data_IF_148194963442
#
_entry.id   IF_148194963442
#
_cell.length_a   1.000
_cell.length_b   1.000
_cell.length_c   1.000
_cell.angle_alpha   90.00
_cell.angle_beta   90.00
_cell.angle_gamma   90.00
#
_symmetry.space_group_name_H-M   'P 1'
#
loop_
_entity.id
_entity.type
_entity.pdbx_description
1 polymer ?
#
# COMPACT_ATOMS: atom_id res chain seq x y z
N UNK A 1 3.53 27.41 -12.37
CA UNK A 1 2.54 25.87 -12.49
C UNK A 1 3.17 25.25 -12.37
N UNK A 2 5.00 24.80 -12.62
CA UNK A 2 5.42 23.43 -11.66
C UNK A 2 5.26 23.77 -10.23
N UNK A 3 5.70 24.81 -9.59
CA UNK A 3 6.01 24.87 -8.33
C UNK A 3 4.55 24.27 -7.20
N UNK A 4 3.34 24.60 -8.19
CA UNK A 4 2.34 24.75 -7.75
C UNK A 4 1.50 22.75 -7.90
N UNK A 5 2.19 22.36 -8.85
CA UNK A 5 2.08 20.81 -8.93
C UNK A 5 2.81 20.29 -7.54
N UNK A 6 4.17 20.34 -7.45
CA UNK A 6 4.79 20.18 -6.60
C UNK A 6 4.63 20.28 -5.26
N UNK A 7 4.00 21.25 -4.60
CA UNK A 7 3.01 21.44 -3.40
C UNK A 7 2.21 20.50 -3.47
N UNK A 8 0.99 20.39 -4.15
CA UNK A 8 0.04 19.55 -4.80
C UNK A 8 0.27 18.03 -3.96
N UNK A 9 1.42 17.50 -5.37
CA UNK A 9 1.87 16.21 -5.41
C UNK A 9 2.68 16.23 -3.53
N UNK A 10 3.36 17.02 -3.08
CA UNK A 10 3.56 16.72 -1.83
C UNK A 10 2.46 16.77 -0.91
N UNK A 11 1.44 17.66 -0.83
CA UNK A 11 0.48 17.68 -0.14
C UNK A 11 -0.13 16.20 0.52
N UNK A 12 -0.18 15.30 -0.70
CA UNK A 12 -1.24 14.33 -1.42
C UNK A 12 -0.50 13.36 -0.50
N UNK A 13 1.01 13.36 -0.78
CA UNK A 13 1.58 12.91 -0.14
C UNK A 13 1.93 12.26 1.17
N UNK A 14 1.42 13.33 1.45
CA UNK A 14 1.87 13.14 3.14
C UNK A 14 0.41 13.23 3.93
N UNK A 15 -0.97 12.95 2.82
CA UNK A 15 -2.21 13.06 3.49
C UNK A 15 -2.32 11.18 3.30
N UNK A 16 -1.47 10.77 2.65
CA UNK A 16 -1.36 9.64 2.08
C UNK A 16 -0.72 9.26 3.36
N UNK A 17 0.38 9.59 3.56
CA UNK A 17 1.39 9.16 4.99
C UNK A 17 0.54 9.33 6.12
N UNK A 18 -0.57 10.18 6.73
CA UNK A 18 -1.50 10.46 7.41
C UNK A 18 -2.15 9.16 7.58
N UNK A 19 -2.81 8.69 6.88
CA UNK A 19 -3.89 8.10 6.73
C UNK A 19 -3.12 6.50 6.89
N UNK A 20 -2.51 6.18 6.03
CA UNK A 20 -1.00 4.96 6.61
C UNK A 20 -0.72 5.19 7.93
N UNK A 21 -0.12 6.28 8.42
CA UNK A 21 0.42 6.21 9.74
C UNK A 21 -0.80 5.95 10.91
N UNK A 22 -2.15 6.00 10.46
CA UNK A 22 -3.09 5.85 11.28
C UNK A 22 -3.41 4.11 11.37
N UNK A 23 -3.17 3.92 10.30
CA UNK A 23 -3.71 2.33 9.83
C UNK A 23 -2.40 1.57 10.34
N UNK A 24 -1.13 2.06 9.95
CA UNK A 24 -0.14 0.98 10.70
C UNK A 24 0.14 0.98 11.56
N UNK A 25 0.01 2.61 12.25
CA UNK A 25 1.14 3.14 13.81
C UNK A 25 0.89 1.88 14.29
N UNK A 26 -1.04 1.43 14.33
CA UNK A 26 -1.28 0.69 15.83
C UNK A 26 -0.60 -0.60 16.10
N UNK A 27 -0.33 -1.28 14.70
CA UNK A 27 0.55 -2.51 15.01
C UNK A 27 1.48 -2.30 15.95
N UNK A 28 2.43 -1.40 15.91
CA UNK A 28 3.05 -1.37 16.80
C UNK A 28 3.10 -1.01 17.90
N UNK A 29 1.45 -0.38 18.24
CA UNK A 29 1.04 -0.55 19.58
C UNK A 29 0.04 -1.35 20.32
N UNK A 30 0.31 -2.62 19.81
CA UNK A 30 -1.00 -3.25 19.90
C UNK A 30 -1.02 -4.03 21.49
N UNK A 31 0.15 -4.07 21.85
CA UNK A 31 0.48 -4.44 23.61
C UNK A 31 0.01 -3.34 24.37
N UNK A 32 0.17 -2.51 23.92
CA UNK A 32 -0.35 -1.14 25.15
C UNK A 32 -1.70 -0.89 25.14
N UNK A 33 -2.34 -1.19 23.58
CA UNK A 33 -4.02 -1.41 23.52
C UNK A 33 -4.38 -2.18 24.36
N UNK A 34 -3.96 -3.62 23.98
CA UNK A 34 -4.36 -4.35 24.87
C UNK A 34 -4.30 -4.52 26.75
N UNK A 35 -3.09 -3.87 26.95
CA UNK A 35 -2.76 -3.46 28.44
C UNK A 35 -4.11 -2.42 29.06
N UNK A 36 -4.40 -1.46 28.25
CA UNK A 36 -4.94 0.07 28.74
C UNK A 36 -6.77 -0.56 28.36
N UNK A 37 -7.11 -1.34 27.74
CA UNK A 37 -8.49 -1.83 27.86
C UNK A 37 -8.39 -3.31 28.53
N UNK A 38 -7.80 -3.66 28.73
CA UNK A 38 -7.59 -4.91 29.52
C UNK A 38 -8.37 -6.33 28.90
N UNK A 39 -7.86 -6.41 27.50
CA UNK A 39 -8.61 -7.22 26.56
C UNK A 39 -6.86 -8.02 26.15
N UNK A 40 -7.21 -9.33 25.39
CA UNK A 40 -6.35 -10.07 24.90
C UNK A 40 -5.77 -9.36 23.69
N UNK A 41 -4.58 -9.58 23.16
CA UNK A 41 -3.68 -9.09 22.20
C UNK A 41 -4.66 -9.64 21.32
N UNK A 42 -5.01 -11.13 21.08
CA UNK A 42 -6.08 -11.37 19.79
C UNK A 42 -7.05 -10.49 19.47
N UNK A 43 -7.55 -10.02 20.23
CA UNK A 43 -8.80 -8.71 20.69
C UNK A 43 -8.33 -7.75 20.27
N UNK A 44 -7.34 -7.36 20.98
CA UNK A 44 -7.11 -6.19 20.27
C UNK A 44 -6.57 -6.12 19.04
N UNK A 45 -5.94 -6.94 18.63
CA UNK A 45 -5.82 -7.22 16.69
C UNK A 45 -6.85 -7.16 15.91
N UNK A 46 -7.92 -7.13 16.00
CA UNK A 46 -9.34 -6.75 15.67
C UNK A 46 -9.42 -5.27 15.13
N UNK A 47 -8.52 -4.01 15.53
CA UNK A 47 -8.47 -2.87 15.24
C UNK A 47 -7.75 -2.54 14.15
N UNK A 48 -6.43 -4.02 13.94
CA UNK A 48 -6.24 -4.14 12.55
C UNK A 48 -7.02 -4.79 11.56
N UNK A 49 -7.64 -6.22 11.66
CA UNK A 49 -8.02 -6.93 10.75
C UNK A 49 -9.13 -6.56 10.70
N UNK A 50 -10.14 -5.68 11.33
CA UNK A 50 -11.10 -4.83 10.55
C UNK A 50 -11.47 -4.16 9.83
N UNK A 51 -9.84 -3.47 10.11
CA UNK A 51 -9.58 -2.06 9.63
C UNK A 51 -9.13 -2.83 7.75
N UNK A 52 -8.45 -3.62 8.03
CA UNK A 52 -8.20 -4.33 6.35
C UNK A 52 -9.46 -4.59 5.92
N UNK A 53 -10.19 -5.22 7.14
CA UNK A 53 -11.97 -6.09 5.93
C UNK A 53 -12.34 -4.35 5.35
N UNK A 54 -12.08 -3.56 6.47
CA UNK A 54 -13.69 -2.60 5.90
C UNK A 54 -12.89 -1.83 4.30
N UNK A 55 -11.24 -2.03 4.35
CA UNK A 55 -10.71 -1.25 3.01
C UNK A 55 -10.75 -2.42 1.59
N UNK A 56 -10.59 -3.57 2.03
CA UNK A 56 -10.93 -4.41 1.51
C UNK A 56 -12.65 -4.70 0.72
N UNK A 57 -13.51 -4.38 1.44
CA UNK A 57 -15.07 -3.87 0.90
C UNK A 57 -15.29 -3.27 0.36
N UNK A 58 -15.00 -1.50 0.90
CA UNK A 58 -15.14 -0.41 0.29
C UNK A 58 -14.32 -0.09 -0.75
N UNK A 59 -13.04 -0.58 -1.15
CA UNK A 59 -12.29 -0.62 -2.06
C UNK A 59 -13.29 -0.25 -3.68
N UNK A 60 -13.67 -1.32 -3.88
CA UNK A 60 -14.10 -1.64 -4.68
C UNK A 60 -15.60 -0.32 -5.16
N UNK A 61 -15.79 -0.18 -4.31
CA UNK A 61 -17.30 0.57 -4.01
C UNK A 61 -17.49 2.02 -3.84
N UNK A 62 -16.40 2.41 -2.97
CA UNK A 62 -16.25 4.00 -2.15
C UNK A 62 -16.02 4.65 -3.22
N UNK A 63 -14.80 4.74 -4.07
CA UNK A 63 -14.27 5.40 -4.72
C UNK A 63 -15.04 5.42 -5.69
N UNK A 64 -16.13 4.88 -6.70
CA UNK A 64 -17.06 5.00 -7.58
C UNK A 64 -17.92 5.89 -6.66
N UNK A 65 -18.53 5.66 -5.50
CA UNK A 65 -19.70 6.27 -5.15
C UNK A 65 -19.48 7.91 -5.28
N UNK A 66 -18.08 8.27 -4.80
CA UNK A 66 -17.78 10.01 -4.53
C UNK A 66 -16.96 10.31 -6.06
N UNK A 67 -16.67 9.29 -7.09
CA UNK A 67 -16.31 9.78 -8.16
C UNK A 67 -16.89 11.20 -9.49
N UNK A 68 -18.58 11.32 -9.02
CA UNK A 68 -18.93 12.29 -9.32
C UNK A 68 -18.96 13.63 -8.29
N UNK A 69 -18.34 13.98 -7.23
CA UNK A 69 -18.15 15.25 -6.30
C UNK A 69 -16.48 15.82 -6.78
N UNK A 70 -16.92 17.10 -6.59
CA UNK A 70 -16.03 17.47 -6.23
C UNK A 70 -14.48 17.82 -5.45
N UNK A 71 -13.40 17.03 -5.58
CA UNK A 71 -12.10 16.26 -5.52
C UNK A 71 -11.50 16.54 -4.41
N UNK A 72 -11.68 17.94 -4.15
CA UNK A 72 -11.20 18.36 -2.91
C UNK A 72 -12.07 18.40 -1.28
N UNK A 73 -13.55 18.36 -1.84
CA UNK A 73 -14.71 18.07 -0.96
C UNK A 73 -14.18 16.63 -0.07
N UNK A 74 -14.07 16.17 -1.23
CA UNK A 74 -14.12 14.61 -0.83
C UNK A 74 -12.77 14.15 -0.39
N UNK A 75 -11.65 14.70 -0.55
CA UNK A 75 -10.57 14.51 0.27
C UNK A 75 -10.63 15.37 2.05
N UNK A 76 -11.35 16.45 1.98
CA UNK A 76 -11.58 17.08 2.84
C UNK A 76 -12.87 16.42 4.15
N UNK A 77 -13.57 15.50 3.44
CA UNK A 77 -14.36 14.72 4.03
C UNK A 77 -13.71 13.38 4.97
N UNK A 78 -13.10 12.82 4.05
CA UNK A 78 -12.14 11.76 3.83
C UNK A 78 -11.41 12.01 5.36
N UNK A 79 -10.30 13.11 5.20
CA UNK A 79 -9.63 13.13 6.47
C UNK A 79 -10.72 13.85 7.37
N UNK A 80 -11.41 14.20 7.37
CA UNK A 80 -12.52 14.91 8.64
C UNK A 80 -12.85 13.77 9.33
N UNK A 81 -13.08 12.47 8.52
CA UNK A 81 -13.55 11.27 9.26
C UNK A 81 -12.33 10.91 9.74
N UNK A 82 -11.38 10.90 9.51
CA UNK A 82 -10.30 10.03 10.12
C UNK A 82 -9.91 11.20 11.51
N UNK A 83 -9.27 12.71 11.45
CA UNK A 83 -9.87 13.22 12.49
C UNK A 83 -10.65 13.10 13.35
N UNK A 84 -11.83 12.66 13.37
CA UNK A 84 -12.64 12.41 14.12
C UNK A 84 -12.54 11.25 14.96
N UNK A 85 -12.18 10.08 13.69
CA UNK A 85 -12.24 8.63 13.92
C UNK A 85 -10.71 8.92 15.03
N UNK A 86 -9.58 9.30 14.91
CA UNK A 86 -8.15 9.79 15.79
C UNK A 86 -8.57 10.16 17.60
N UNK A 87 -9.58 11.29 16.81
CA UNK A 87 -9.82 12.44 18.37
C UNK A 87 -11.19 11.12 19.51
N UNK A 88 -11.99 10.34 18.70
CA UNK A 88 -12.43 9.93 19.08
C UNK A 88 -11.31 8.50 20.20
N UNK A 89 -10.54 8.40 19.40
CA UNK A 89 -9.73 7.18 19.83
C UNK A 89 -8.95 7.66 21.26
N UNK A 90 -8.74 9.06 20.97
CA UNK A 90 -7.61 9.61 22.56
C UNK A 90 -8.61 9.41 23.65
N UNK A 91 -10.08 9.62 23.48
CA UNK A 91 -10.61 9.70 24.88
C UNK A 91 -12.05 8.26 24.85
N UNK A 92 -11.30 7.44 24.00
CA UNK A 92 -12.14 6.24 24.02
C UNK A 92 -12.06 5.12 25.47
N UNK A 93 -13.58 5.52 26.31
CA UNK A 93 -13.25 4.81 27.76
C UNK A 93 -13.31 3.02 27.19
N UNK A 94 -14.04 2.54 26.34
CA UNK A 94 -13.69 0.72 26.36
C UNK A 94 -13.28 0.90 24.55
N UNK A 95 -13.06 -0.79 24.74
CA UNK A 95 -12.09 -1.26 23.47
C UNK A 95 -13.53 -1.19 22.57
N UNK A 96 -14.43 -0.93 22.54
CA UNK A 96 -15.88 -0.86 21.19
C UNK A 96 -15.84 0.13 20.70
N UNK A 97 -15.59 1.18 21.71
CA UNK A 97 -15.93 2.69 21.17
C UNK A 97 -14.34 2.80 20.58
N UNK A 98 -13.35 2.31 20.72
CA UNK A 98 -11.90 2.30 19.82
C UNK A 98 -11.87 1.70 18.26
N UNK A 99 -12.65 0.59 18.84
CA UNK A 99 -12.84 -0.69 17.80
C UNK A 99 -14.05 0.77 16.18
N UNK A 100 -15.19 0.94 16.47
CA UNK A 100 -15.61 1.89 16.03
C UNK A 100 -14.93 3.29 15.09
N UNK A 101 -14.83 3.85 16.01
CA UNK A 101 -13.99 4.77 15.55
C UNK A 101 -12.77 4.97 14.59
N UNK A 102 -12.11 3.49 14.98
CA UNK A 102 -10.88 3.28 13.87
C UNK A 102 -11.96 2.33 12.20
N UNK A 103 -12.43 2.07 12.83
CA UNK A 103 -13.48 1.13 11.71
C UNK A 103 -14.34 1.67 10.32
N UNK A 104 -14.83 2.75 11.09
CA UNK A 104 -15.46 3.69 10.69
C UNK A 104 -14.73 4.58 9.06
N UNK A 105 -13.26 5.27 9.99
CA UNK A 105 -12.74 5.93 8.76
C UNK A 105 -11.79 4.82 7.78
N UNK A 106 -11.91 3.52 8.18
CA UNK A 106 -11.86 2.35 7.48
C UNK A 106 -11.97 2.50 5.87
N UNK A 107 -13.41 2.35 6.15
CA UNK A 107 -14.06 2.65 4.78
C UNK A 107 -14.32 3.77 3.69
N UNK A 108 -13.54 4.90 4.15
CA UNK A 108 -12.99 5.98 3.17
C UNK A 108 -11.35 6.15 3.05
N UNK A 109 -11.12 5.13 3.52
CA UNK A 109 -9.76 5.07 3.34
C UNK A 109 -9.29 5.05 2.00
N UNK A 110 -9.95 4.31 1.02
CA UNK A 110 -9.73 3.32 -0.45
C UNK A 110 -10.09 5.13 -1.20
N UNK A 111 -11.16 6.13 -0.59
CA UNK A 111 -11.35 6.46 -1.64
C UNK A 111 -10.44 7.95 -1.40
N UNK A 112 -9.83 8.21 -0.59
CA UNK A 112 -8.71 9.11 -0.58
C UNK A 112 -7.13 8.78 -1.26
N UNK A 113 -6.58 7.11 -1.01
CA UNK A 113 -5.87 7.03 -1.56
C UNK A 113 -6.32 6.82 -3.15
N UNK A 114 -7.32 6.53 -3.61
CA UNK A 114 -7.84 6.46 -4.96
C UNK A 114 -7.71 7.49 -5.78
N UNK A 115 -8.45 8.98 -5.46
CA UNK A 115 -8.42 10.23 -5.04
C UNK A 115 -6.80 11.03 -5.01
N UNK A 116 -5.71 10.64 -4.44
CA UNK A 116 -4.42 11.03 -4.46
C UNK A 116 -3.46 10.69 -5.76
N UNK A 117 -3.94 9.34 -6.00
CA UNK A 117 -3.01 8.82 -7.18
C UNK A 117 -3.41 9.54 -8.58
N UNK A 118 -4.62 9.48 -8.52
CA UNK A 118 -5.51 9.95 -9.68
C UNK A 118 -4.97 11.49 -10.01
N UNK A 119 -5.55 12.43 -9.36
CA UNK A 119 -5.02 13.72 -9.13
C UNK A 119 -3.57 14.39 -8.87
N UNK A 120 -2.89 13.30 -8.45
CA UNK A 120 -0.89 13.04 -8.24
C UNK A 120 -0.75 13.01 -10.34
N UNK A 121 -1.73 12.28 -10.67
CA UNK A 121 -1.36 11.81 -12.05
C UNK A 121 -1.70 12.88 -12.99
N UNK A 122 -3.34 13.62 -12.95
CA UNK A 122 -4.16 14.27 -13.96
C UNK A 122 -3.32 16.02 -13.45
N UNK A 123 -1.94 15.97 -12.47
CA UNK A 123 -1.48 17.12 -12.09
C UNK A 123 -0.52 17.41 -13.11
N UNK A 124 0.00 16.16 -13.97
CA UNK A 124 1.30 16.83 -14.89
C UNK A 124 0.88 16.15 -16.02
N UNK A 125 1.75 16.22 -17.48
CA UNK A 125 1.38 15.42 -18.24
C UNK A 125 1.35 14.00 -18.24
N UNK A 126 0.90 13.56 -19.14
CA UNK A 126 0.78 11.75 -19.21
C UNK A 126 2.13 10.52 -19.01
N UNK A 127 2.93 11.79 -19.57
CA UNK A 127 4.52 11.22 -19.74
C UNK A 127 4.97 10.98 -18.18
N UNK A 128 4.51 12.11 -17.74
CA UNK A 128 5.34 12.34 -16.13
C UNK A 128 4.21 12.09 -14.89
N UNK A 129 2.80 11.15 -15.36
CA UNK A 129 1.95 10.87 -14.50
C UNK A 129 2.86 9.59 -13.76
N UNK A 130 3.53 8.64 -14.25
CA UNK A 130 4.34 7.56 -12.91
C UNK A 130 5.09 8.34 -12.01
N UNK A 131 5.58 9.38 -12.42
CA UNK A 131 7.11 9.88 -11.80
C UNK A 131 5.71 10.80 -10.47
N UNK A 132 4.96 11.64 -10.89
CA UNK A 132 3.85 11.64 -9.78
C UNK A 132 3.14 11.36 -8.61
N UNK A 133 2.76 9.96 -9.45
CA UNK A 133 2.26 8.73 -8.98
C UNK A 133 3.48 8.07 -7.85
N UNK A 134 4.34 8.09 -8.35
CA UNK A 134 5.49 7.46 -7.47
C UNK A 134 5.76 8.39 -6.31
N UNK A 135 5.47 8.91 -6.17
CA UNK A 135 5.89 10.64 -5.31
C UNK A 135 4.73 10.18 -3.93
N UNK A 136 3.79 10.09 -4.58
CA UNK A 136 2.34 9.65 -3.62
C UNK A 136 2.65 8.39 -2.55
N UNK A 137 3.47 7.31 -3.22
CA UNK A 137 3.87 6.06 -2.86
C UNK A 137 4.96 6.07 -1.84
N UNK A 138 5.27 7.53 -1.85
CA UNK A 138 6.85 7.57 -0.73
C UNK A 138 5.85 8.09 0.38
N UNK A 139 4.90 8.47 0.49
CA UNK A 139 4.20 8.79 1.29
C UNK A 139 3.43 7.78 1.94
N UNK A 140 2.90 6.42 1.17
CA UNK A 140 2.74 4.78 1.74
C UNK A 140 3.95 4.43 2.56
N UNK A 141 4.86 4.41 1.97
CA UNK A 141 6.01 3.59 2.44
C UNK A 141 6.41 4.26 3.50
N UNK A 142 6.56 6.11 3.61
CA UNK A 142 7.08 6.91 5.09
C UNK A 142 6.00 6.31 6.14
N UNK A 143 4.76 6.37 5.88
CA UNK A 143 3.92 5.75 6.71
C UNK A 143 4.01 4.44 7.38
N UNK A 144 4.29 3.23 6.98
CA UNK A 144 4.92 1.84 7.40
C UNK A 144 5.94 2.24 8.07
N UNK A 145 7.08 2.80 7.48
CA UNK A 145 8.48 2.50 7.96
C UNK A 145 8.72 3.72 9.19
N UNK A 146 7.82 4.70 9.19
CA UNK A 146 8.56 5.73 10.11
C UNK A 146 7.31 6.33 10.97
N UNK A 147 5.92 6.05 10.66
CA UNK A 147 5.05 6.04 10.91
C UNK A 147 4.55 4.58 12.79
N UNK A 148 5.25 3.36 12.37
CA UNK A 148 5.24 2.27 12.94
C UNK A 148 6.09 2.74 14.56
N UNK A 149 7.42 3.21 13.93
CA UNK A 149 8.32 3.11 15.13
C UNK A 149 8.21 4.43 16.03
N UNK A 150 7.64 5.29 15.28
CA UNK A 150 7.31 6.44 16.10
C UNK A 150 5.95 6.41 17.12
N UNK A 151 5.18 5.55 16.82
CA UNK A 151 3.80 5.47 17.40
C UNK A 151 4.29 4.23 18.49
N UNK A 152 4.93 3.56 18.29
CA UNK A 152 5.36 2.95 19.23
C UNK A 152 6.52 3.38 20.19
N UNK A 153 7.40 4.21 19.76
CA UNK A 153 8.27 4.99 21.00
C UNK A 153 7.51 6.23 21.65
N UNK A 154 6.75 6.66 20.91
CA UNK A 154 5.86 7.54 21.98
C UNK A 154 4.61 7.02 23.15
N UNK A 155 4.16 5.43 22.45
CA UNK A 155 3.26 4.50 23.51
C UNK A 155 4.58 4.30 24.57
N UNK A 156 5.86 3.85 24.60
CA UNK A 156 6.68 2.84 25.56
C UNK A 156 7.14 4.51 26.03
N UNK A 157 7.48 5.57 25.54
CA UNK A 157 8.15 6.56 26.47
C UNK A 157 7.42 7.30 26.95
N UNK A 158 6.38 7.80 26.77
CA UNK A 158 5.19 8.58 27.47
C UNK A 158 3.95 7.80 27.57
N UNK A 159 3.02 7.21 26.67
CA UNK A 159 1.58 6.71 26.94
C UNK A 159 0.93 6.35 25.27
N UNK A 160 -0.40 5.91 25.74
CA UNK A 160 -0.70 4.89 24.61
C UNK A 160 -1.50 6.49 24.74
N UNK A 161 -2.11 7.36 25.09
CA UNK A 161 -2.85 8.51 24.46
C UNK A 161 -2.11 9.26 23.84
N UNK A 162 -0.48 9.98 23.85
CA UNK A 162 0.14 10.34 23.46
C UNK A 162 0.76 10.05 21.98
N UNK A 163 0.75 8.69 21.80
CA UNK A 163 0.76 7.92 20.63
C UNK A 163 -0.69 8.41 19.26
N UNK A 164 -1.73 8.34 19.89
CA UNK A 164 -3.05 8.19 19.68
C UNK A 164 -3.50 9.84 19.43
N UNK A 165 -2.77 11.02 20.02
CA UNK A 165 -2.90 12.47 19.71
C UNK A 165 -1.60 12.35 18.48
N UNK A 166 -0.35 11.75 18.39
CA UNK A 166 0.41 12.01 17.19
C UNK A 166 -0.38 11.18 15.92
N UNK A 167 -1.26 10.45 15.87
CA UNK A 167 -2.16 9.80 14.84
C UNK A 167 -3.43 11.46 14.58
N UNK A 168 -3.74 12.28 15.41
CA UNK A 168 -4.58 13.05 15.37
C UNK A 168 -4.31 13.95 14.78
N UNK A 169 -3.01 14.68 15.36
CA UNK A 169 -2.44 16.11 15.11
C UNK A 169 -1.60 16.31 13.56
N UNK A 170 -1.35 14.84 12.72
CA UNK A 170 -0.49 14.58 11.73
C UNK A 170 -1.99 14.80 10.68
N UNK A 171 -2.96 13.89 11.25
CA UNK A 171 -4.25 14.18 10.45
C UNK A 171 -4.75 15.56 10.17
N UNK A 172 -4.94 16.31 11.20
CA UNK A 172 -5.35 17.89 11.25
C UNK A 172 -4.60 18.44 10.76
N UNK A 173 -2.82 18.32 10.82
CA UNK A 173 -2.29 19.12 9.85
C UNK A 173 -2.38 19.07 8.06
N UNK A 174 -2.34 17.61 7.70
CA UNK A 174 -3.10 17.41 6.42
C UNK A 174 -4.20 18.10 6.18
N UNK A 175 -5.18 18.06 6.94
CA UNK A 175 -6.62 18.25 6.87
C UNK A 175 -6.35 19.69 6.46
N UNK A 176 -5.29 20.76 7.23
CA UNK A 176 -5.57 22.22 7.27
C UNK A 176 -4.68 22.55 6.36
N UNK A 177 -3.83 21.92 5.73
CA UNK A 177 -2.73 21.68 4.66
C UNK A 177 -3.64 21.31 3.15
N UNK A 178 -4.55 20.49 3.30
CA UNK A 178 -5.33 20.27 2.23
C UNK A 178 -6.64 21.64 2.35
N UNK A 179 -6.96 21.80 3.45
CA UNK A 179 -8.05 23.22 3.41
C UNK A 179 -7.56 24.15 2.43
N UNK A 180 -6.15 24.86 2.87
CA UNK A 180 -5.53 26.03 2.71
C UNK A 180 -5.12 25.96 1.45
N UNK A 181 -4.05 24.78 0.67
CA UNK A 181 -3.62 25.05 -0.27
C UNK A 181 -4.11 24.01 -1.54
N UNK A 182 -4.85 23.28 -1.47
CA UNK A 182 -5.34 22.19 -2.86
C UNK A 182 -6.67 23.25 -3.06
N UNK A 183 -6.32 23.77 -4.29
CA UNK A 183 -7.29 24.74 -5.38
C UNK A 183 -8.81 23.79 -5.28
N UNK A 184 -9.98 24.04 -5.70
CA UNK A 184 -11.16 23.22 -5.65
C UNK A 184 -10.87 22.64 -7.09
N UNK A 185 -11.63 21.16 -7.37
CA UNK A 185 -11.46 20.53 -8.43
C UNK A 185 -12.48 19.73 -8.84
N UNK A 186 -13.53 20.80 -9.09
CA UNK A 186 -14.64 20.20 -9.88
C UNK A 186 -14.92 19.06 -10.96
N UNK A 187 -14.82 17.96 -10.36
CA UNK A 187 -15.10 16.72 -12.02
C UNK A 187 -16.13 17.62 -13.22
N UNK A 188 -15.45 17.78 -14.11
CA UNK A 188 -16.00 17.80 -15.54
C UNK A 188 -16.65 16.68 -16.26
N UNK A 189 -17.89 16.40 -16.22
CA UNK A 189 -18.42 15.48 -16.82
C UNK A 189 -18.81 14.25 -15.76
N UNK A 190 -19.74 13.75 -14.65
CA UNK A 190 -20.18 12.66 -14.37
C UNK A 190 -19.85 11.60 -15.22
N UNK A 191 -18.82 10.34 -15.12
CA UNK A 191 -19.39 9.06 -16.04
C UNK A 191 -20.32 8.53 -15.15
N UNK A 192 -21.04 7.63 -15.87
CA UNK A 192 -22.31 6.98 -15.40
C UNK A 192 -21.67 6.04 -14.12
N UNK A 193 -22.33 5.61 -13.32
CA UNK A 193 -21.67 4.57 -13.00
C UNK A 193 -21.23 3.04 -13.79
N UNK A 194 -22.13 2.75 -14.47
CA UNK A 194 -22.77 1.95 -15.48
C UNK A 194 -21.48 2.07 -16.71
N UNK A 195 -20.54 3.54 -16.88
CA UNK A 195 -19.38 3.39 -17.63
C UNK A 195 -18.49 3.08 -16.30
N UNK A 196 -18.17 3.46 -15.36
CA UNK A 196 -16.80 2.71 -14.64
C UNK A 196 -17.10 1.57 -14.73
N UNK A 197 -18.28 0.59 -14.33
CA UNK A 197 -18.16 -0.67 -14.00
C UNK A 197 -18.04 -1.68 -15.33
N UNK A 198 -17.75 -0.64 -16.65
CA UNK A 198 -18.09 -1.50 -17.44
C UNK A 198 -16.71 -1.90 -17.97
N UNK A 199 -15.73 -1.29 -17.32
CA UNK A 199 -14.34 -1.79 -17.34
C UNK A 199 -14.18 -3.58 -16.60
N UNK A 200 -15.38 -3.81 -16.06
CA UNK A 200 -15.19 -5.18 -15.86
C UNK A 200 -15.67 -5.98 -16.69
N UNK A 201 -15.76 -5.56 -17.65
CA UNK A 201 -16.48 -6.38 -19.03
C UNK A 201 -15.24 -6.72 -19.73
N UNK A 202 -14.19 -6.02 -19.67
CA UNK A 202 -13.21 -6.60 -20.31
C UNK A 202 -12.00 -7.20 -19.71
N UNK A 203 -11.84 -8.31 -20.66
CA UNK A 203 -10.80 -9.03 -20.22
C UNK A 203 -9.36 -8.66 -19.76
N UNK A 204 -8.90 -8.00 -20.28
CA UNK A 204 -7.69 -7.24 -19.65
C UNK A 204 -7.41 -6.66 -18.32
N UNK A 205 -8.88 -6.30 -17.54
CA UNK A 205 -9.20 -5.63 -16.20
C UNK A 205 -8.95 -6.69 -15.75
N UNK A 206 -9.78 -8.59 -15.51
CA UNK A 206 -9.53 -9.47 -14.53
C UNK A 206 -7.84 -9.86 -15.04
N UNK A 207 -7.11 -9.77 -15.95
CA UNK A 207 -6.05 -10.63 -15.93
C UNK A 207 -4.84 -9.34 -15.12
N UNK A 208 -4.89 -8.25 -15.17
CA UNK A 208 -4.46 -7.01 -14.59
C UNK A 208 -4.71 -7.02 -13.06
N UNK A 209 -6.15 -7.54 -12.68
CA UNK A 209 -6.31 -7.90 -11.39
C UNK A 209 -5.88 -9.24 -10.54
N UNK A 210 -5.63 -10.39 -11.57
CA UNK A 210 -5.02 -11.58 -11.31
C UNK A 210 -3.49 -10.98 -11.12
N UNK A 211 -2.63 -10.27 -11.68
CA UNK A 211 -0.98 -10.17 -11.80
C UNK A 211 -1.07 -9.77 -10.82
N UNK A 212 -1.99 -8.13 -9.94
CA UNK A 212 -2.06 -7.67 -9.32
C UNK A 212 -2.33 -8.68 -7.69
N UNK A 213 -2.48 -8.92 -7.86
CA UNK A 213 -3.03 -10.00 -7.04
C UNK A 213 -1.88 -11.29 -6.50
N UNK A 214 -1.34 -11.62 -7.36
CA UNK A 214 -0.13 -12.75 -7.65
C UNK A 214 1.52 -11.69 -6.93
N UNK A 215 1.68 -11.17 -7.82
CA UNK A 215 2.65 -10.15 -7.00
C UNK A 215 2.85 -9.83 -5.96
N UNK A 216 1.79 -9.10 -5.61
CA UNK A 216 1.76 -8.37 -4.19
C UNK A 216 1.55 -9.67 -3.45
N UNK A 217 0.95 -11.11 -3.61
CA UNK A 217 0.88 -12.21 -2.92
C UNK A 217 2.58 -12.69 -2.73
N UNK A 218 3.51 -12.84 -3.70
CA UNK A 218 4.61 -13.10 -3.60
C UNK A 218 5.50 -12.16 -2.60
N UNK A 219 5.09 -10.63 -3.07
CA UNK A 219 6.11 -9.65 -1.49
C UNK A 219 5.75 -9.85 -0.70
N UNK A 220 4.45 -9.89 -0.03
CA UNK A 220 3.83 -9.68 1.13
C UNK A 220 3.45 -11.56 1.79
N UNK A 221 3.67 -12.43 0.95
CA UNK A 221 3.78 -13.79 1.34
C UNK A 221 4.86 -13.75 1.88
N UNK A 222 6.04 -13.50 1.83
CA UNK A 222 7.51 -13.73 2.11
C UNK A 222 7.69 -12.55 3.17
N UNK A 223 7.19 -11.21 2.55
CA UNK A 223 7.67 -10.02 3.73
C UNK A 223 7.14 -9.92 5.36
N UNK A 224 6.21 -10.54 5.42
CA UNK A 224 5.02 -11.12 6.60
C UNK A 224 5.80 -11.45 7.45
N UNK A 225 6.79 -12.15 7.05
CA UNK A 225 7.43 -13.10 7.92
C UNK A 225 9.18 -13.45 7.96
N UNK A 226 9.28 -12.19 7.25
CA UNK A 226 11.18 -11.51 7.28
C UNK A 226 11.51 -11.25 8.86
N UNK A 227 10.65 -10.39 9.46
CA UNK A 227 11.55 -10.95 11.16
C UNK A 227 11.39 -12.23 11.72
N UNK A 228 10.21 -13.51 11.05
CA UNK A 228 10.66 -14.37 11.62
C UNK A 228 11.69 -15.48 10.95
N UNK A 229 12.00 -15.09 9.67
CA UNK A 229 12.95 -15.51 8.95
C UNK A 229 14.60 -14.92 8.99
N UNK A 230 14.67 -13.63 9.69
CA UNK A 230 16.24 -13.08 10.19
C UNK A 230 16.35 -13.94 11.61
N UNK A 231 15.26 -14.23 12.31
CA UNK A 231 15.24 -14.60 13.65
C UNK A 231 15.50 -15.92 14.01
N UNK A 232 14.56 -16.90 12.74
CA UNK A 232 15.07 -18.25 12.73
C UNK A 232 15.98 -19.38 11.76
N UNK A 233 16.09 -18.00 10.66
CA UNK A 233 17.09 -19.09 9.68
C UNK A 233 18.07 -18.18 9.95
N UNK A 234 18.58 -17.00 9.75
CA UNK A 234 19.45 -16.38 9.87
C UNK A 234 20.07 -16.16 11.45
N UNK A 235 19.62 -16.58 12.31
CA UNK A 235 19.88 -16.39 13.76
C UNK A 235 20.28 -14.96 14.59
N UNK A 236 19.68 -13.85 13.53
CA UNK A 236 20.14 -12.77 14.04
C UNK A 236 19.53 -12.14 15.19
N UNK A 237 20.21 -11.29 15.92
CA UNK A 237 19.30 -10.30 17.37
C UNK A 237 18.35 -9.67 16.68
N UNK A 238 17.48 -9.27 17.86
CA UNK A 238 16.34 -8.54 18.13
C UNK A 238 16.36 -7.23 17.33
N UNK A 239 17.52 -6.38 17.81
CA UNK A 239 18.34 -5.31 17.16
C UNK A 239 18.63 -5.20 15.73
N UNK A 240 19.01 -6.06 15.40
CA UNK A 240 19.29 -6.40 13.67
C UNK A 240 18.25 -6.60 13.12
N UNK A 241 17.40 -7.10 13.81
CA UNK A 241 16.07 -7.44 13.02
C UNK A 241 15.27 -5.91 12.59
N UNK A 242 15.18 -5.63 13.92
CA UNK A 242 14.43 -3.83 13.71
C UNK A 242 14.90 -2.84 12.90
N UNK A 243 17.03 -3.01 12.82
CA UNK A 243 17.59 -2.17 11.73
C UNK A 243 16.82 -2.78 10.43
N UNK A 244 17.16 -3.99 10.02
CA UNK A 244 16.55 -4.93 8.69
C UNK A 244 15.48 -4.24 8.43
N UNK A 245 14.36 -4.41 9.19
CA UNK A 245 13.19 -3.66 8.73
C UNK A 245 12.85 -2.90 8.46
N UNK A 246 13.41 -1.88 9.18
CA UNK A 246 14.10 -0.25 8.99
C UNK A 246 14.60 0.02 7.31
N UNK A 247 15.84 -0.71 7.03
CA UNK A 247 16.35 -0.48 5.82
C UNK A 247 15.78 -1.17 4.90
N UNK A 248 14.84 -2.21 5.20
CA UNK A 248 14.15 -2.42 4.25
C UNK A 248 12.64 -1.76 3.73
N UNK A 249 12.46 -0.60 4.60
CA UNK A 249 11.33 0.24 4.51
C UNK A 249 11.92 1.89 3.93
N UNK A 250 13.19 1.82 4.26
CA UNK A 250 13.71 2.84 3.44
C UNK A 250 14.08 2.80 2.25
N UNK A 251 14.83 1.70 1.58
CA UNK A 251 15.64 0.68 0.71
C UNK A 251 14.06 1.41 -0.79
N UNK A 252 12.65 0.94 0.14
CA UNK A 252 11.86 0.84 -0.81
C UNK A 252 10.92 1.90 -0.93
N UNK A 253 11.34 3.44 -0.42
CA UNK A 253 11.36 4.58 -0.74
C UNK A 253 12.44 4.99 -2.01
N UNK A 254 13.63 4.68 -2.14
CA UNK A 254 14.27 4.50 -2.76
C UNK A 254 13.98 3.79 -3.82
N UNK A 255 12.76 2.70 -4.07
CA UNK A 255 12.14 1.68 -4.57
C UNK A 255 11.15 2.33 -5.51
N UNK A 256 10.45 3.52 -4.52
CA UNK A 256 9.22 4.38 -5.45
C UNK A 256 9.98 5.33 -6.04
N UNK A 257 11.06 5.80 -5.60
CA UNK A 257 11.61 7.02 -6.64
C UNK A 257 12.24 6.40 -8.01
N UNK A 258 13.18 5.12 -8.19
CA UNK A 258 13.28 4.72 -9.47
C UNK A 258 11.98 3.91 -9.99
N UNK A 259 11.32 3.59 -9.52
CA UNK A 259 9.80 3.06 -10.22
C UNK A 259 9.06 4.09 -11.72
N UNK A 260 9.08 5.18 -10.87
CA UNK A 260 8.52 6.61 -11.80
C UNK A 260 9.27 7.05 -12.55
N UNK A 261 10.99 6.83 -12.81
CA UNK A 261 11.65 6.30 -13.76
C UNK A 261 11.41 5.03 -14.80
N UNK A 262 11.37 4.45 -14.15
CA UNK A 262 11.12 3.48 -14.88
C UNK A 262 9.82 3.57 -15.85
N UNK A 263 8.89 3.41 -15.18
CA UNK A 263 7.52 3.08 -15.25
C UNK A 263 7.34 4.53 -16.84
N UNK A 264 8.21 5.38 -16.55
CA UNK A 264 7.73 6.55 -17.09
C UNK A 264 8.77 6.29 -18.53
N UNK A 265 10.23 5.79 -18.64
CA UNK A 265 10.69 5.67 -19.53
C UNK A 265 10.34 3.89 -20.30
N UNK A 266 10.46 2.98 -19.79
CA UNK A 266 10.67 1.62 -19.98
C UNK A 266 9.34 0.89 -19.12
N UNK A 267 8.30 1.14 -19.37
CA UNK A 267 6.78 0.35 -18.55
C UNK A 267 7.28 -0.56 -18.78
N UNK A 268 6.75 -0.97 -20.12
CA UNK A 268 6.44 -2.69 -19.96
C UNK A 268 7.55 -3.34 -20.04
N UNK A 269 9.17 -3.20 -19.80
CA UNK A 269 10.06 -3.85 -19.75
C UNK A 269 10.15 -4.03 -18.29
N UNK A 270 9.98 -3.03 -17.53
CA UNK A 270 9.73 -2.61 -16.13
C UNK A 270 9.20 -3.89 -15.56
N UNK A 271 7.64 -4.13 -16.23
CA UNK A 271 6.57 -4.97 -15.64
C UNK A 271 6.71 -6.40 -16.01
N UNK A 272 7.78 -6.69 -17.00
CA UNK A 272 8.13 -7.83 -17.15
C UNK A 272 9.21 -8.12 -17.19
N UNK A 273 10.31 -7.52 -16.30
CA UNK A 273 11.64 -7.97 -15.59
C UNK A 273 11.30 -8.24 -14.13
N UNK A 274 10.42 -7.43 -13.55
CA UNK A 274 10.15 -7.65 -12.15
C UNK A 274 10.04 -8.84 -11.40
N UNK A 275 8.96 -9.79 -12.05
CA UNK A 275 8.82 -10.62 -11.21
C UNK A 275 10.32 -12.09 -11.50
N UNK A 276 11.47 -11.94 -12.37
CA UNK A 276 12.71 -12.01 -12.27
C UNK A 276 13.79 -11.74 -11.37
N UNK A 277 13.81 -10.66 -11.18
CA UNK A 277 14.70 -9.76 -10.30
C UNK A 277 14.01 -10.10 -9.04
N UNK A 278 12.88 -10.24 -8.39
CA UNK A 278 12.24 -10.21 -7.48
C UNK A 278 12.76 -12.05 -7.02
N UNK A 279 12.51 -12.90 -7.60
CA UNK A 279 12.81 -14.15 -7.84
C UNK A 279 14.29 -14.53 -8.01
N UNK A 280 15.03 -13.66 -8.60
CA UNK A 280 15.98 -14.32 -7.95
C UNK A 280 16.66 -13.80 -6.44
N UNK A 281 15.98 -12.50 -5.90
CA UNK A 281 16.16 -11.98 -4.43
C UNK A 281 15.89 -13.35 -3.83
N UNK A 282 14.88 -13.90 -4.16
CA UNK A 282 13.99 -15.00 -3.36
C UNK A 282 14.93 -16.26 -3.02
N UNK A 283 15.76 -16.52 -4.83
CA UNK A 283 16.35 -17.62 -4.43
C UNK A 283 17.96 -17.86 -3.94
N UNK A 284 17.85 -16.26 -3.93
CA UNK A 284 19.74 -15.96 -2.95
C UNK A 284 19.19 -16.00 -1.85
N UNK A 285 18.15 -15.75 -1.42
CA UNK A 285 17.51 -15.80 0.64
C UNK A 285 17.80 -17.30 0.83
N UNK A 286 16.82 -18.52 -0.10
CA UNK A 286 16.76 -19.69 -0.13
C UNK A 286 18.27 -20.57 0.33
N UNK A 287 19.48 -20.14 -0.60
CA UNK A 287 20.52 -20.92 -0.76
C UNK A 287 21.42 -19.86 -0.08
N UNK A 288 21.87 -18.89 0.54
CA UNK A 288 22.54 -17.89 1.34
C UNK A 288 21.65 -17.38 2.84
N UNK A 289 20.41 -17.94 2.91
CA UNK A 289 19.20 -17.37 3.98
C UNK A 289 20.43 -17.95 5.66
N UNK A 290 21.30 -18.20 5.94
CA UNK A 290 22.05 -18.33 7.19
C UNK A 290 23.15 -17.39 7.05
N UNK A 291 23.49 -16.80 6.04
CA UNK A 291 24.47 -15.97 5.92
C UNK A 291 23.88 -14.65 6.33
N UNK A 292 24.44 -13.64 7.50
CA UNK A 292 23.79 -12.34 7.99
C UNK A 292 23.89 -11.52 6.48
N UNK A 293 25.61 -11.15 6.07
CA UNK A 293 25.42 -10.19 5.10
C UNK A 293 25.01 -10.27 4.06
N UNK A 294 25.06 -11.50 3.42
CA UNK A 294 24.25 -11.26 2.03
C UNK A 294 22.86 -11.12 2.15
N UNK A 295 22.30 -11.71 3.36
CA UNK A 295 20.82 -11.41 3.51
C UNK A 295 20.22 -9.92 3.93
N UNK A 296 21.61 -8.79 4.44
CA UNK A 296 21.03 -8.06 4.60
C UNK A 296 21.40 -7.29 3.50
N UNK A 297 22.09 -7.55 2.24
CA UNK A 297 22.00 -6.86 0.98
C UNK A 297 21.09 -7.22 0.22
N UNK A 298 20.72 -8.45 0.36
CA UNK A 298 19.25 -8.94 -0.10
C UNK A 298 17.84 -8.52 0.05
N UNK A 299 17.79 -8.17 1.69
CA UNK A 299 16.90 -7.32 2.13
C UNK A 299 16.76 -5.67 1.62
N UNK A 300 17.68 -4.95 1.68
CA UNK A 300 18.03 -4.00 0.93
C UNK A 300 17.47 -3.93 -0.74
N UNK A 301 17.99 -4.68 -1.38
CA UNK A 301 17.64 -5.14 -3.02
C UNK A 301 16.04 -5.46 -2.79
N UNK A 302 15.55 -6.07 -2.34
CA UNK A 302 14.26 -6.38 -1.94
C UNK A 302 13.35 -5.39 -1.69
N UNK A 303 13.77 -4.62 -0.55
CA UNK A 303 13.10 -3.35 -0.64
C UNK A 303 13.14 -2.10 -1.45
N UNK A 304 14.12 -1.91 -2.84
CA UNK A 304 13.75 -1.27 -3.61
C UNK A 304 13.22 -1.87 -4.70
N UNK A 305 13.23 -3.34 -4.63
CA UNK A 305 12.38 -4.68 -5.44
C UNK A 305 10.72 -4.28 -5.10
N UNK A 306 10.74 -4.43 -3.92
CA UNK A 306 9.36 -3.66 -3.47
C UNK A 306 8.09 -2.76 -3.91
N UNK A 307 9.65 -1.66 -3.71
CA UNK A 307 8.59 -0.51 -4.16
C UNK A 307 8.44 0.12 -5.55
N UNK A 308 9.60 -0.53 -6.12
CA UNK A 308 9.12 -0.53 -7.85
C UNK A 308 8.03 -1.42 -8.01
N UNK A 309 7.38 -2.65 -7.63
CA UNK A 309 6.91 -3.39 -7.43
C UNK A 309 5.27 -2.82 -7.07
N UNK A 310 5.08 -1.66 -5.70
CA UNK A 310 4.05 -1.06 -5.58
C UNK A 310 3.41 -0.04 -6.87
N UNK A 311 4.23 0.47 -7.69
CA UNK A 311 4.11 1.42 -8.49
C UNK A 311 3.82 0.45 -9.69
N UNK A 312 4.24 -0.72 -9.93
CA UNK A 312 4.03 -1.98 -11.06
C UNK A 312 2.61 -1.86 -11.35
N UNK A 313 2.24 -2.85 -9.65
CA UNK A 313 0.83 -2.97 -9.89
C UNK A 313 -0.13 -1.85 -9.61
N UNK A 314 -0.56 -0.75 -9.52
CA UNK A 314 -0.87 0.51 -9.40
C UNK A 314 -1.11 0.71 -11.41
N UNK A 315 0.27 1.06 -11.84
CA UNK A 315 0.58 0.48 -13.40
C UNK A 315 -0.19 -0.23 -14.44
N UNK A 316 -0.39 -1.47 -14.33
CA UNK A 316 -1.23 -2.71 -14.66
C UNK A 316 -2.32 -2.25 -14.38
N UNK A 317 -3.55 -1.83 -13.18
CA UNK A 317 -4.55 -1.56 -13.62
C UNK A 317 -5.13 -0.53 -13.99
N UNK A 318 -4.47 0.69 -14.09
CA UNK A 318 -4.67 2.09 -14.52
C UNK A 318 -4.60 2.06 -15.88
N UNK A 319 -3.44 1.25 -16.93
CA UNK A 319 -3.15 1.04 -17.74
C UNK A 319 -4.54 -0.13 -18.77
N UNK A 320 -5.33 -0.94 -17.85
CA UNK A 320 -6.55 -1.54 -18.43
C UNK A 320 -7.48 -0.72 -18.01
N UNK A 321 -7.81 0.23 -17.29
CA UNK A 321 -9.51 0.98 -17.16
C UNK A 321 -8.60 2.76 -17.16
N UNK A 322 -7.99 2.96 -18.13
CA UNK A 322 -7.61 4.61 -18.20
C UNK A 322 -8.86 5.73 -18.19
N UNK A 323 -10.32 4.81 -18.63
CA UNK A 323 -10.88 5.65 -18.31
C UNK A 323 -12.28 5.61 -17.52
N UNK A 324 -11.84 4.79 -16.37
CA UNK A 324 -12.02 4.91 -14.99
C UNK A 324 -11.56 5.19 -13.52
N UNK A 325 -10.76 6.43 -13.91
CA UNK A 325 -9.31 6.32 -12.93
C UNK A 325 -9.29 5.73 -11.36
N UNK A 326 -10.63 6.68 -11.09
CA UNK A 326 -10.98 6.83 -9.37
C UNK A 326 -11.43 5.16 -8.89
N UNK A 327 -12.01 4.25 -9.87
CA UNK A 327 -12.35 3.24 -10.17
C UNK A 327 -11.07 2.02 -9.92
N UNK A 328 -10.18 2.33 -11.17
CA UNK A 328 -9.27 1.44 -11.23
C UNK A 328 -7.97 1.45 -10.15
N UNK A 329 -7.97 2.40 -9.49
CA UNK A 329 -6.98 2.77 -8.35
C UNK A 329 -7.43 2.11 -7.32
N UNK A 330 -9.38 2.34 -7.14
CA UNK A 330 -9.92 1.28 -6.24
C UNK A 330 -9.75 -0.40 -6.53
N UNK A 331 -10.22 -0.95 -7.48
CA UNK A 331 -9.54 -2.04 -7.74
C UNK A 331 -8.12 -2.38 -7.20
N UNK A 332 -7.36 -1.59 -7.75
CA UNK A 332 -5.98 -1.54 -7.53
C UNK A 332 -5.51 -1.88 -6.00
N UNK A 333 -6.19 -1.08 -4.94
CA UNK A 333 -6.74 -1.33 -3.84
C UNK A 333 -7.11 -2.35 -2.70
N UNK A 334 -8.32 -2.93 -3.38
CA UNK A 334 -9.19 -4.09 -3.25
C UNK A 334 -7.85 -5.54 -3.68
N UNK A 335 -7.30 -5.41 -5.02
CA UNK A 335 -6.80 -6.47 -5.78
C UNK A 335 -5.20 -6.80 -4.66
N UNK A 336 -4.69 -5.09 -4.43
CA UNK A 336 -3.22 -5.38 -3.39
C UNK A 336 -3.94 -6.31 -2.27
N UNK A 337 -4.89 -5.87 -1.34
CA UNK A 337 -5.15 -6.61 0.24
C UNK A 337 -5.30 -7.70 -0.50
N UNK A 338 -6.04 -8.04 -1.16
CA UNK A 338 -6.44 -9.64 -1.60
C UNK A 338 -5.29 -10.67 -1.86
N UNK A 339 -3.72 -10.09 -2.61
CA UNK A 339 -3.36 -10.73 -2.67
C UNK A 339 -2.04 -10.54 -1.53
N UNK A 340 -1.96 -9.75 -0.51
CA UNK A 340 -1.46 -9.46 0.54
C UNK A 340 -2.11 -10.60 1.84
N UNK A 341 -3.33 -10.56 1.79
CA UNK A 341 -3.79 -12.44 2.45
C UNK A 341 -3.53 -13.21 2.22
N UNK A 342 -3.91 -13.17 0.78
CA UNK A 342 -3.23 -14.67 -0.12
C UNK A 342 -2.26 -15.18 0.28
N UNK A 343 -1.35 -14.12 0.01
CA UNK A 343 0.44 -14.22 0.50
C UNK A 343 0.53 -14.92 1.60
N UNK A 344 -0.23 -14.15 2.62
CA UNK A 344 0.36 -14.12 4.23
C UNK A 344 -0.40 -16.06 4.18
N UNK A 345 -1.10 -16.03 4.08
CA UNK A 345 -1.91 -17.62 4.67
C UNK A 345 -1.32 -18.38 3.37
N UNK A 346 -0.81 -18.50 2.46
CA UNK A 346 0.21 -19.19 1.73
C UNK A 346 1.39 -19.42 2.44
N UNK A 347 1.95 -18.49 2.78
CA UNK A 347 3.46 -18.07 3.76
C UNK A 347 3.84 -18.79 4.72
N UNK A 348 2.06 -18.42 5.39
CA UNK A 348 2.09 -19.43 6.67
C UNK A 348 1.90 -20.68 6.70
N UNK A 349 1.44 -21.23 5.75
CA UNK A 349 1.38 -22.90 5.39
C UNK A 349 2.36 -23.34 5.36
N UNK A 350 3.61 -22.53 4.18
CA UNK A 350 4.43 -23.42 3.70
C UNK A 350 5.48 -23.27 5.21
N UNK A 351 5.46 -22.62 6.18
CA UNK A 351 6.44 -22.41 7.09
C UNK A 351 5.63 -23.74 8.53
N UNK A 352 4.33 -23.64 8.35
CA UNK A 352 4.21 -24.49 9.45
C UNK A 352 4.11 -26.28 8.50
N UNK A 353 4.11 -26.08 7.51
CA UNK A 353 4.53 -27.90 7.05
C UNK A 353 5.86 -27.97 6.86
N UNK A 354 7.56 -27.26 6.28
CA UNK A 354 8.29 -27.36 6.17
C UNK A 354 9.15 -26.62 6.65
N UNK A 355 8.96 -25.34 7.48
CA UNK A 355 10.02 -24.39 8.31
C UNK A 355 9.77 -23.01 7.81
N UNK A 356 10.60 -22.09 8.48
CA UNK A 356 10.44 -20.77 7.80
C UNK A 356 11.32 -20.40 6.67
N UNK A 357 12.37 -21.36 6.31
CA UNK A 357 13.30 -21.20 4.98
C UNK A 357 12.45 -21.00 4.01
N UNK A 358 11.60 -21.93 3.91
CA UNK A 358 10.11 -22.48 2.91
C UNK A 358 9.27 -21.40 2.40
N UNK A 359 9.35 -20.34 3.12
CA UNK A 359 8.15 -19.60 2.78
C UNK A 359 8.70 -18.40 1.84
N UNK A 360 9.85 -18.24 1.25
CA UNK A 360 10.50 -17.59 -0.05
C UNK A 360 9.76 -18.29 -1.28
N UNK A 361 9.54 -20.09 -1.04
CA UNK A 361 9.07 -20.90 -1.99
C UNK A 361 7.90 -21.00 -2.23
N UNK A 362 6.90 -20.22 -1.49
CA UNK A 362 5.54 -19.88 -1.50
C UNK A 362 5.87 -18.35 -2.34
N UNK A 363 6.53 -17.53 -1.62
CA UNK A 363 7.15 -16.30 -3.16
C UNK A 363 6.98 -16.76 -4.55
N UNK A 364 7.78 -17.76 -4.46
CA UNK A 364 8.41 -18.41 -5.88
C UNK A 364 7.88 -18.69 -6.74
N UNK A 365 6.29 -19.26 -6.01
CA UNK A 365 5.49 -20.38 -6.66
C UNK A 365 4.21 -18.96 -7.59
N UNK A 366 4.28 -18.16 -6.60
CA UNK A 366 3.40 -16.81 -6.68
C UNK A 366 3.81 -16.13 -7.92
N UNK A 367 5.18 -15.90 -7.97
CA UNK A 367 5.74 -14.97 -8.92
C UNK A 367 5.83 -15.96 -10.07
N UNK A 368 6.11 -17.35 -10.53
CA UNK A 368 5.63 -18.23 -11.17
C UNK A 368 4.67 -18.10 -12.50
N UNK A 369 3.54 -17.60 -10.74
CA UNK A 369 2.29 -17.73 -11.61
C UNK A 369 1.84 -16.49 -12.82
N UNK A 370 2.57 -15.39 -11.67
CA UNK A 370 2.23 -13.91 -12.29
C UNK A 370 3.12 -13.36 -13.00
N UNK A 371 4.19 -14.28 -13.68
CA UNK A 371 4.91 -14.53 -14.65
C UNK A 371 3.95 -14.92 -16.19
N UNK A 372 3.73 -15.57 -15.98
CA UNK A 372 2.55 -16.59 -16.82
C UNK A 372 1.23 -15.24 -17.16
N UNK A 373 0.40 -14.85 -16.28
CA UNK A 373 -0.13 -13.67 -16.16
C UNK A 373 0.26 -12.80 -16.89
N UNK A 374 1.55 -12.25 -16.89
CA UNK A 374 1.74 -10.93 -17.06
C UNK A 374 2.59 -11.17 -18.87
N UNK A 375 2.91 -12.36 -18.78
CA UNK A 375 2.71 -12.31 -20.57
C UNK A 375 1.30 -12.79 -20.98
N UNK A 376 1.01 -13.54 -20.73
CA UNK A 376 -0.88 -13.32 -21.42
C UNK A 376 -1.31 -11.92 -21.69
N UNK A 377 -1.15 -11.16 -20.40
CA UNK A 377 -1.14 -9.98 -20.47
C UNK A 377 -0.88 -8.93 -21.73
N UNK A 378 0.56 -9.27 -22.16
CA UNK A 378 1.12 -8.35 -22.87
C UNK A 378 0.97 -9.40 -24.25
N UNK A 379 0.47 -10.32 -24.40
CA UNK A 379 -0.35 -10.56 -25.65
C UNK A 379 -1.15 -10.03 -26.12
N UNK A 380 -2.19 -10.27 -24.82
CA UNK A 380 -3.45 -9.55 -25.31
C UNK A 380 -3.80 -8.13 -25.84
N UNK A 381 -2.16 -7.18 -25.24
CA UNK A 381 -2.23 -5.72 -25.65
C UNK A 381 -1.76 -5.80 -27.16
N UNK A 382 -1.28 -6.36 -27.29
CA UNK A 382 -0.04 -6.50 -28.70
C UNK A 382 -1.09 -6.32 -29.87
N UNK A 383 -2.02 -7.52 -30.09
CA UNK A 383 -2.31 -7.09 -31.14
C UNK A 383 -3.54 -5.92 -31.56
N UNK A 384 -4.25 -5.04 -30.85
CA UNK A 384 -4.40 -4.20 -30.43
C UNK A 384 -3.76 -2.80 -31.19
N UNK A 385 -2.18 -3.00 -30.61
CA UNK A 385 -1.52 -1.62 -31.27
C UNK A 385 -1.15 -1.82 -33.02
N UNK A 386 -1.35 -2.88 -33.59
CA UNK A 386 -1.07 -3.24 -34.49
C UNK A 386 -2.55 -3.26 -35.32
N UNK A 387 -3.06 -2.90 -35.11
CA UNK A 387 -4.65 -2.61 -35.90
C UNK A 387 -4.78 -1.05 -35.94
N UNK A 388 -4.01 0.09 -35.21
CA UNK A 388 -4.05 1.32 -35.30
C UNK A 388 -2.80 2.25 -36.15
N UNK A 389 -1.94 1.15 -36.51
CA UNK A 389 -0.28 1.91 -37.55
C UNK A 389 -1.13 1.47 -39.19
#
# INVERSE_FOLDING_TARGET
MQKRNHLLIFILSVGVFGILNTEMGVIGILPSIAEHYNVSISRAGWLVSLFAIAVAVSGPTMPLLFSGINRKKVMLLVLGVFVVGNVVSIFASNFAVALIARVIPAFFHPVYCSLALTVAADSVSEEEAPKAVSKVFIGVSAGMVIGVPIASFLASAASLEVAMIFFAVVNILVFLATLLFIPSMPVKGRQSYGAQLSVLKKAITWVSIAAVILLNSSVFGVYSYLAEYLKTVTNMYSNSISFMLFMYGGANIIGNVVAGRLLTNHAVRSVAALPFVLGAVYIMLFFFGKLSVPVAVMTLIWGIVAGIGGNINQYLMMSAAPEAPDFANGLFLTSANVGTTLGTAVGGLFISAMGTQYVVIAGLLSLILSTAIILLRHYMLTPAQQSVS
#
